data_IF_178289432768
#
_entry.id   IF_178289432768
#
_cell.length_a   1.000
_cell.length_b   1.000
_cell.length_c   1.000
_cell.angle_alpha   90.00
_cell.angle_beta   90.00
_cell.angle_gamma   90.00
#
_symmetry.space_group_name_H-M   'P 1'
#
loop_
_entity.id
_entity.type
_entity.pdbx_description
1 polymer ?
#
# COMPACT_ATOMS: atom_id res chain seq x y z
N UNK A 1 -13.75 13.02 7.18
CA UNK A 1 -12.49 12.34 6.61
C UNK A 1 -13.27 11.26 5.75
N UNK A 2 -12.66 11.08 4.79
CA UNK A 2 -12.61 10.17 3.37
C UNK A 2 -11.28 9.04 3.43
N UNK A 3 -11.89 7.09 3.81
CA UNK A 3 -11.29 6.43 3.58
C UNK A 3 -11.14 5.72 2.20
N UNK A 4 -10.31 5.33 1.80
CA UNK A 4 -10.31 3.97 0.63
C UNK A 4 -9.58 2.82 1.66
N UNK A 5 -10.35 1.76 1.51
CA UNK A 5 -9.39 0.32 1.83
C UNK A 5 -9.36 -0.30 0.52
N UNK A 6 -8.45 -0.97 0.49
CA UNK A 6 -8.49 -1.31 -1.42
C UNK A 6 -7.26 -2.92 -1.10
N UNK A 7 -7.79 -4.38 -1.01
CA UNK A 7 -6.65 -5.10 -1.50
C UNK A 7 -6.27 -5.19 -3.02
N UNK A 8 -4.94 -5.00 -3.65
CA UNK A 8 -4.46 -4.46 -4.71
C UNK A 8 -4.02 -5.63 -5.42
N UNK A 9 -3.98 -6.90 -5.13
CA UNK A 9 -3.58 -8.06 -5.34
C UNK A 9 -2.28 -7.78 -6.42
N UNK A 10 -1.31 -7.31 -5.42
CA UNK A 10 -0.11 -6.43 -6.22
C UNK A 10 0.76 -7.28 -7.17
N UNK A 11 0.74 -7.03 -8.21
CA UNK A 11 1.47 -7.53 -9.60
C UNK A 11 0.73 -8.81 -10.41
N UNK A 12 -0.24 -9.47 -9.60
CA UNK A 12 -0.77 -10.43 -9.93
C UNK A 12 -2.00 -10.38 -10.70
N UNK A 13 -2.34 -9.02 -11.27
CA UNK A 13 -3.80 -8.50 -12.06
C UNK A 13 -2.66 -8.80 -13.59
N UNK A 14 -4.17 -8.75 -14.64
CA UNK A 14 -4.46 -8.78 -15.16
C UNK A 14 -4.09 -6.94 -15.56
N UNK A 15 -3.28 -6.66 -16.23
CA UNK A 15 -2.77 -5.30 -16.80
C UNK A 15 -2.67 -4.06 -15.44
N UNK A 16 -1.61 -4.86 -14.65
CA UNK A 16 -1.54 -4.54 -13.52
C UNK A 16 -1.04 -3.07 -13.41
N UNK A 17 -0.48 -2.47 -14.43
CA UNK A 17 0.20 -1.13 -14.79
C UNK A 17 -0.86 -0.02 -15.20
N UNK A 18 -1.86 -0.43 -15.92
CA UNK A 18 -2.91 0.03 -16.46
C UNK A 18 -4.14 0.31 -14.97
N UNK A 19 -4.49 -0.88 -13.79
CA UNK A 19 -5.01 -0.64 -12.61
C UNK A 19 -4.56 0.19 -11.98
N UNK A 20 -2.62 0.17 -11.51
CA UNK A 20 -2.02 1.00 -10.87
C UNK A 20 -2.42 2.90 -11.05
N UNK A 21 -2.48 3.04 -12.47
CA UNK A 21 -2.79 4.47 -12.81
C UNK A 21 -3.95 5.14 -12.73
N UNK A 22 -5.27 3.95 -13.15
CA UNK A 22 -6.49 4.44 -12.72
C UNK A 22 -6.32 4.50 -10.98
N UNK A 23 -5.96 3.62 -10.25
CA UNK A 23 -6.11 3.91 -8.73
C UNK A 23 -5.43 5.07 -8.42
N UNK A 24 -3.93 5.51 -8.47
CA UNK A 24 -3.32 7.15 -8.81
C UNK A 24 -4.08 7.76 -9.18
N UNK A 25 -5.00 7.93 -10.52
CA UNK A 25 -6.08 8.81 -10.31
C UNK A 25 -7.31 8.78 -9.84
N UNK A 26 -7.77 8.41 -9.53
CA UNK A 26 -8.69 7.66 -8.62
C UNK A 26 -8.60 8.73 -6.95
N UNK A 27 -7.28 8.22 -6.67
CA UNK A 27 -6.77 9.01 -5.58
C UNK A 27 -6.96 10.41 -5.05
N UNK A 28 -6.45 11.01 -6.66
CA UNK A 28 -5.85 11.84 -6.62
C UNK A 28 -7.18 12.85 -7.03
N UNK A 29 -8.12 12.45 -7.22
CA UNK A 29 -9.67 12.89 -7.56
C UNK A 29 -10.30 12.95 -6.63
N UNK A 30 -10.36 11.96 -5.60
CA UNK A 30 -11.38 11.68 -4.64
C UNK A 30 -10.84 12.14 -3.61
N UNK A 31 -9.76 12.80 -3.10
CA UNK A 31 -9.21 13.29 -2.19
C UNK A 31 -9.51 12.91 -0.83
N UNK A 32 -8.84 11.46 -0.98
CA UNK A 32 -8.56 10.63 0.31
C UNK A 32 -8.13 11.02 1.39
N UNK A 33 -8.35 11.27 2.87
CA UNK A 33 -7.76 11.47 4.57
C UNK A 33 -6.49 10.51 4.45
N UNK A 34 -7.34 9.12 4.07
CA UNK A 34 -6.23 8.02 4.66
C UNK A 34 -7.03 6.84 3.26
N UNK A 35 -5.40 6.03 3.29
CA UNK A 35 -5.88 4.62 2.36
C UNK A 35 -5.09 3.70 2.88
N UNK A 36 -5.73 2.54 3.09
CA UNK A 36 -5.22 1.50 3.29
C UNK A 36 -5.30 0.31 2.22
N UNK A 37 -3.79 -0.11 1.83
CA UNK A 37 -3.62 -1.07 0.98
C UNK A 37 -3.47 -2.66 1.70
N UNK A 38 -3.65 -3.43 0.94
CA UNK A 38 -3.48 -5.00 1.17
C UNK A 38 -2.91 -5.65 -0.46
N UNK A 39 -2.14 -6.90 0.10
CA UNK A 39 -1.19 -7.24 -0.84
C UNK A 39 -0.63 -6.76 -1.36
N UNK A 40 0.37 -5.77 -0.97
CA UNK A 40 1.06 -5.18 -1.89
C UNK A 40 2.38 -5.90 -1.68
N UNK A 41 2.88 -5.94 -2.91
CA UNK A 41 3.87 -6.80 -3.25
C UNK A 41 5.22 -6.18 -3.91
N UNK A 42 6.35 -7.06 -3.39
CA UNK A 42 8.18 -6.58 -4.29
C UNK A 42 8.40 -7.93 -4.40
N UNK A 43 8.77 -8.05 -5.61
CA UNK A 43 9.72 -9.27 -6.25
C UNK A 43 11.06 -9.65 -5.24
N UNK A 44 10.89 -10.62 -5.37
CA UNK A 44 11.58 -11.56 -4.25
C UNK A 44 13.37 -10.83 -4.51
N UNK A 45 13.82 -11.09 -5.43
CA UNK A 45 15.00 -10.46 -6.12
C UNK A 45 15.61 -9.47 -5.31
N UNK A 46 14.82 -8.20 -5.56
CA UNK A 46 14.83 -6.66 -5.38
C UNK A 46 15.27 -6.78 -3.94
N UNK A 47 16.68 -6.34 -4.00
CA UNK A 47 16.88 -5.42 -2.08
C UNK A 47 15.79 -4.63 -1.38
N UNK A 48 15.99 -4.31 -0.08
CA UNK A 48 15.69 -3.55 0.96
C UNK A 48 15.68 -2.23 0.28
N UNK A 49 15.34 -1.31 0.50
CA UNK A 49 15.64 0.18 0.44
C UNK A 49 15.05 0.97 1.36
N UNK A 50 15.87 2.03 1.65
CA UNK A 50 15.35 2.61 2.82
C UNK A 50 14.67 4.38 2.56
N UNK A 51 13.65 4.35 3.20
CA UNK A 51 12.19 5.20 2.81
C UNK A 51 12.49 5.89 4.04
N UNK A 52 12.79 7.54 4.06
CA UNK A 52 12.92 8.29 5.03
C UNK A 52 11.36 8.31 5.55
N UNK A 53 10.09 8.20 4.98
CA UNK A 53 8.78 8.17 5.21
C UNK A 53 8.19 6.89 5.57
N UNK A 54 9.10 6.12 5.22
CA UNK A 54 8.45 3.99 5.70
C UNK A 54 8.69 4.28 7.00
N UNK A 55 7.46 4.15 7.96
CA UNK A 55 7.42 3.67 9.29
C UNK A 55 7.23 2.18 9.38
N UNK A 56 8.21 1.92 10.08
CA UNK A 56 8.22 0.70 10.91
C UNK A 56 7.36 0.29 11.74
N UNK A 57 6.70 -1.13 11.99
CA UNK A 57 5.49 -1.40 12.98
C UNK A 57 6.73 -0.86 14.58
N UNK A 58 6.26 -0.59 15.42
CA UNK A 58 7.04 -0.39 16.52
C UNK A 58 6.87 -2.06 17.13
N UNK A 59 8.07 -2.69 17.73
CA UNK A 59 8.03 -3.79 18.55
C UNK A 59 7.36 -3.97 19.36
N UNK A 60 6.98 -2.88 19.85
CA UNK A 60 5.98 -2.91 21.29
C UNK A 60 4.36 -3.30 20.99
N UNK A 61 5.09 -4.96 20.97
CA UNK A 61 3.56 -6.03 21.07
C UNK A 61 3.10 -5.74 22.36
N UNK A 62 2.71 -5.15 23.21
CA UNK A 62 2.24 -5.46 24.76
C UNK A 62 1.54 -6.68 24.41
N UNK A 63 2.44 -7.47 25.63
CA UNK A 63 2.13 -8.78 25.72
C UNK A 63 0.93 -8.56 27.16
N UNK A 64 -0.36 -8.49 26.25
CA UNK A 64 -1.24 -9.04 27.25
C UNK A 64 -1.66 -10.67 27.65
N UNK A 65 -0.94 -10.67 28.44
CA UNK A 65 -1.28 -11.51 29.37
C UNK A 65 -2.30 -11.86 30.22
#
# INVERSE_FOLDING_TARGET
MKVLTLNVHGWMEKFASKKIKQLAQVIATKDYDVIALQEVNQPMKEGMTEHKRFIKPSQEVNSFH
#
